data_IF_218111202802
#
_entry.id   IF_218111202802
#
_cell.length_a   1.000
_cell.length_b   1.000
_cell.length_c   1.000
_cell.angle_alpha   90.00
_cell.angle_beta   90.00
_cell.angle_gamma   90.00
#
_symmetry.space_group_name_H-M   'P 1'
#
loop_
_entity.id
_entity.type
_entity.pdbx_description
1 polymer ?
#
# COMPACT_ATOMS: atom_id res chain seq x y z
N UNK A 1 -6.92 -1.34 41.73
CA UNK A 1 -5.33 -0.78 41.03
C UNK A 1 -5.13 -0.93 39.34
N UNK A 2 -5.74 -0.27 38.53
CA UNK A 2 -5.51 -0.71 37.23
C UNK A 2 -4.22 -0.69 36.55
N UNK A 3 -3.67 -1.12 36.21
CA UNK A 3 -2.40 -0.84 35.65
C UNK A 3 -2.80 -0.98 34.46
N UNK A 4 -2.30 0.07 34.09
CA UNK A 4 -2.68 1.17 33.00
C UNK A 4 -1.03 0.44 31.94
N UNK A 5 -1.89 -0.49 30.95
CA UNK A 5 -0.36 -1.58 29.78
C UNK A 5 -0.37 -0.42 28.69
N UNK A 6 -0.14 0.89 28.81
CA UNK A 6 0.44 2.12 28.13
C UNK A 6 1.95 2.50 28.63
N UNK A 7 2.52 1.79 29.82
CA UNK A 7 3.58 2.39 30.31
C UNK A 7 4.92 2.19 28.92
N UNK A 8 5.05 3.32 28.28
CA UNK A 8 6.32 3.74 27.93
C UNK A 8 7.44 3.56 27.37
N UNK A 9 7.74 3.83 26.22
CA UNK A 9 8.49 3.37 24.76
C UNK A 9 8.77 2.04 24.22
N UNK A 10 7.91 1.47 23.73
CA UNK A 10 7.75 0.22 22.95
C UNK A 10 7.74 0.53 21.30
N UNK A 11 8.66 1.35 21.50
CA UNK A 11 9.62 1.13 20.34
C UNK A 11 10.59 1.17 19.87
N UNK A 12 11.23 -0.28 20.81
CA UNK A 12 11.78 -1.30 20.23
C UNK A 12 12.13 -2.40 18.83
N UNK A 13 12.43 -2.15 18.08
CA UNK A 13 12.35 -2.80 16.72
C UNK A 13 13.68 -3.88 17.53
N UNK A 14 13.08 -5.16 17.54
CA UNK A 14 14.12 -6.03 18.23
C UNK A 14 13.42 -7.26 17.35
N UNK A 15 14.42 -8.17 17.55
CA UNK A 15 14.03 -9.83 16.31
C UNK A 15 12.93 -10.25 16.58
N UNK A 16 12.04 -11.40 15.69
CA UNK A 16 10.93 -11.79 15.50
C UNK A 16 9.44 -10.74 15.44
N UNK A 17 9.83 -9.20 15.62
CA UNK A 17 8.48 -8.22 15.48
C UNK A 17 7.54 -9.09 14.58
N UNK A 18 8.35 -8.96 13.07
CA UNK A 18 8.05 -9.65 12.42
C UNK A 18 6.39 -10.25 12.30
N UNK A 19 7.16 -11.10 12.78
CA UNK A 19 6.53 -12.58 13.09
C UNK A 19 5.17 -12.39 14.24
N UNK A 20 4.75 -11.41 15.29
CA UNK A 20 3.87 -11.03 16.07
C UNK A 20 2.50 -11.19 14.80
N UNK A 21 2.39 -10.29 13.71
CA UNK A 21 1.20 -10.62 12.71
C UNK A 21 1.22 -11.37 11.53
N UNK A 22 1.85 -12.37 11.97
CA UNK A 22 2.55 -13.41 10.89
C UNK A 22 0.58 -14.17 10.20
N UNK A 23 0.67 -13.70 8.93
CA UNK A 23 -0.64 -14.42 8.53
C UNK A 23 -2.15 -13.68 8.81
N UNK A 24 -2.08 -12.26 9.62
CA UNK A 24 -2.75 -11.14 10.05
C UNK A 24 -3.62 -10.92 8.79
N UNK A 25 -5.13 -11.17 8.81
CA UNK A 25 -6.22 -10.33 7.98
C UNK A 25 -7.00 -9.72 9.13
N UNK A 26 -6.18 -8.33 9.83
CA UNK A 26 -7.11 -7.56 9.98
C UNK A 26 -9.09 -7.04 9.79
N UNK A 27 -9.78 -6.17 10.81
CA UNK A 27 -10.77 -5.80 10.36
C UNK A 27 -10.49 -4.83 9.68
N UNK A 28 -11.35 -4.06 8.75
CA UNK A 28 -11.01 -2.92 8.71
C UNK A 28 -11.33 -1.89 9.24
N UNK A 29 -10.35 -0.85 9.65
CA UNK A 29 -10.21 0.59 10.47
C UNK A 29 -10.63 1.73 9.98
N UNK A 30 -10.95 2.73 10.67
CA UNK A 30 -10.76 3.83 10.13
C UNK A 30 -10.10 5.05 10.57
N UNK A 31 -9.53 5.96 10.24
CA UNK A 31 -8.58 7.04 11.38
C UNK A 31 -9.64 7.38 12.60
N UNK A 32 -10.76 7.06 12.90
CA UNK A 32 -11.46 6.97 14.28
C UNK A 32 -10.55 6.05 15.18
N UNK A 33 -10.69 4.77 14.68
CA UNK A 33 -10.03 3.63 15.27
C UNK A 33 -8.50 3.41 15.41
N UNK A 34 -8.12 4.80 15.56
CA UNK A 34 -6.44 4.51 15.83
C UNK A 34 -6.00 4.12 17.08
N UNK A 35 -6.16 4.61 17.76
CA UNK A 35 -5.51 3.41 18.85
C UNK A 35 -5.71 1.82 19.62
N UNK A 36 -6.50 1.32 18.60
CA UNK A 36 -6.85 -0.31 18.47
C UNK A 36 -6.04 -0.13 17.24
N UNK A 37 -5.91 0.38 16.38
CA UNK A 37 -4.45 0.20 14.97
C UNK A 37 -3.48 0.11 15.64
N UNK A 38 -2.65 1.24 16.47
CA UNK A 38 -1.36 1.23 16.90
C UNK A 38 -1.12 -0.26 18.42
N UNK A 39 -2.35 -0.14 18.81
CA UNK A 39 -1.92 -1.62 19.69
C UNK A 39 -1.97 -2.89 19.25
N UNK A 40 -2.18 -2.83 17.85
CA UNK A 40 -2.39 -3.82 16.95
C UNK A 40 -1.10 -4.02 16.15
N UNK A 41 -0.40 -2.86 15.66
CA UNK A 41 0.01 -2.90 14.21
C UNK A 41 1.33 -2.89 14.69
N UNK A 42 2.63 -3.67 14.11
CA UNK A 42 4.16 -3.80 14.18
C UNK A 42 4.72 -2.95 12.77
N UNK A 43 5.67 -2.58 12.96
CA UNK A 43 6.73 -2.40 11.93
C UNK A 43 6.99 -3.31 11.12
N UNK A 44 7.13 -3.24 10.04
CA UNK A 44 6.76 -4.41 8.84
C UNK A 44 5.56 -4.73 8.46
N UNK A 45 4.56 -4.73 9.10
CA UNK A 45 2.75 -5.03 8.47
C UNK A 45 2.68 -4.14 7.00
N UNK A 46 2.13 -5.23 6.71
CA UNK A 46 1.56 -4.70 5.25
C UNK A 46 0.42 -4.18 5.13
N UNK A 47 -0.05 -3.03 5.12
CA UNK A 47 -1.69 -2.22 5.14
C UNK A 47 -2.43 -2.85 3.95
N UNK A 48 -3.71 -2.82 4.04
CA UNK A 48 -4.30 -2.88 2.68
C UNK A 48 -5.17 -1.50 2.86
N UNK A 49 -5.07 -0.80 1.75
CA UNK A 49 -6.23 0.29 1.82
C UNK A 49 -7.00 0.17 1.03
N UNK A 50 -8.47 0.06 0.79
CA UNK A 50 -8.90 -0.28 -0.14
C UNK A 50 -9.71 1.39 -0.50
N UNK A 51 -9.56 1.35 -1.68
CA UNK A 51 -9.78 1.99 -3.11
C UNK A 51 -11.03 1.99 -4.12
N UNK A 52 -11.74 2.91 -4.52
CA UNK A 52 -13.12 2.69 -5.78
C UNK A 52 -12.58 1.36 -6.85
N UNK A 53 -11.35 1.80 -7.65
CA UNK A 53 -10.71 0.93 -8.38
C UNK A 53 -10.02 -0.34 -7.83
N UNK A 54 -8.59 0.38 -7.20
CA UNK A 54 -8.02 -0.89 -7.10
C UNK A 54 -7.22 -0.34 -5.36
N UNK A 55 -7.07 -1.33 -4.78
CA UNK A 55 -6.80 -0.99 -3.14
C UNK A 55 -5.10 -0.88 -3.42
N UNK A 56 -4.97 0.26 -2.65
CA UNK A 56 -3.49 0.53 -2.19
C UNK A 56 -2.88 -0.10 -1.61
N UNK A 57 -1.26 -0.41 -1.75
CA UNK A 57 -0.58 -1.23 -0.32
C UNK A 57 0.60 -0.75 0.06
N UNK A 58 0.97 -0.48 1.52
CA UNK A 58 1.87 -0.37 2.17
C UNK A 58 2.68 -0.70 2.84
N UNK A 59 3.67 -0.74 3.43
CA UNK A 59 4.34 -1.32 4.65
C UNK A 59 4.58 -0.05 5.84
N UNK A 60 4.30 -0.23 6.90
CA UNK A 60 4.11 0.45 8.39
C UNK A 60 5.46 0.11 8.55
N UNK A 61 5.95 1.30 8.41
CA UNK A 61 7.49 1.57 8.97
C UNK A 61 7.06 2.61 10.83
N UNK A 62 6.35 2.63 11.46
CA UNK A 62 6.02 3.80 11.84
C UNK A 62 6.70 5.19 12.40
N UNK A 63 7.41 5.26 13.53
CA UNK A 63 8.44 6.65 13.37
C UNK A 63 9.47 6.39 13.49
N UNK A 64 9.72 5.21 12.73
CA UNK A 64 11.30 5.04 12.47
C UNK A 64 12.00 6.23 11.73
N UNK A 65 11.98 6.41 10.60
CA UNK A 65 12.49 7.10 9.46
C UNK A 65 12.08 8.64 10.21
N UNK A 66 11.05 9.08 10.74
CA UNK A 66 11.06 10.44 11.12
C UNK A 66 12.07 10.74 12.42
N UNK A 67 12.16 9.88 13.09
CA UNK A 67 13.32 9.82 14.49
C UNK A 67 14.91 9.75 14.07
N UNK A 68 14.83 9.46 12.78
CA UNK A 68 16.27 8.98 12.03
C UNK A 68 16.66 10.38 10.98
N UNK A 69 15.55 10.91 11.09
CA UNK A 69 15.54 12.45 10.45
C UNK A 69 15.90 13.49 11.16
N UNK A 70 14.67 13.81 12.22
CA UNK A 70 14.58 14.68 13.25
C UNK A 70 14.94 14.75 14.40
N UNK A 71 15.86 13.66 14.81
CA UNK A 71 16.75 13.58 16.12
C UNK A 71 15.07 12.90 17.09
N UNK A 72 15.26 12.29 17.97
CA UNK A 72 14.22 12.00 18.86
C UNK A 72 14.22 13.17 19.92
N UNK A 73 12.55 13.96 20.09
CA UNK A 73 11.72 14.46 20.47
C UNK A 73 11.13 14.42 21.24
N UNK A 74 11.58 14.69 23.10
CA UNK A 74 10.85 14.45 24.16
C UNK A 74 9.04 14.11 24.11
N UNK A 75 8.97 15.09 23.09
CA UNK A 75 7.19 16.01 22.91
C UNK A 75 6.50 14.89 22.12
N UNK A 76 7.17 14.33 21.48
CA UNK A 76 6.26 12.95 20.65
C UNK A 76 6.42 11.85 20.83
N UNK A 77 5.96 11.28 21.12
CA UNK A 77 5.64 9.80 21.86
C UNK A 77 5.05 8.40 20.38
N UNK A 78 5.41 7.24 20.44
CA UNK A 78 4.99 6.10 19.78
C UNK A 78 3.66 6.33 19.13
N UNK A 79 2.77 6.62 20.50
CA UNK A 79 0.81 6.69 19.88
C UNK A 79 0.68 8.09 19.11
N UNK A 80 1.71 9.39 19.08
CA UNK A 80 1.55 9.86 18.19
C UNK A 80 1.40 9.79 16.64
N UNK A 81 0.12 10.54 16.41
CA UNK A 81 -0.46 10.13 14.89
C UNK A 81 0.23 10.58 13.72
N UNK A 82 0.70 11.87 14.59
CA UNK A 82 1.79 13.21 13.47
C UNK A 82 2.97 12.39 12.99
N UNK A 83 3.75 11.34 13.30
CA UNK A 83 5.02 11.27 13.42
C UNK A 83 5.00 9.76 12.90
N UNK A 84 3.73 8.95 12.77
CA UNK A 84 3.83 7.58 12.04
C UNK A 84 3.97 7.66 10.47
N UNK A 85 4.83 6.75 10.24
CA UNK A 85 5.13 6.47 8.69
C UNK A 85 4.99 5.42 8.20
N UNK A 86 4.80 5.42 6.76
CA UNK A 86 4.61 4.01 6.06
C UNK A 86 5.22 4.35 4.96
N UNK A 87 5.82 3.17 4.30
CA UNK A 87 6.42 2.85 2.35
C UNK A 87 5.41 2.50 1.29
N UNK A 88 5.29 3.56 0.32
CA UNK A 88 4.40 2.77 -0.29
C UNK A 88 5.29 3.13 -1.70
N UNK A 89 4.73 2.94 -2.67
CA UNK A 89 4.85 3.15 -3.91
C UNK A 89 3.64 3.72 -4.81
N UNK A 90 3.59 5.23 -5.26
CA UNK A 90 2.87 5.85 -6.15
C UNK A 90 2.60 4.98 -7.29
N UNK A 91 1.44 4.09 -7.41
CA UNK A 91 0.86 3.53 -8.91
C UNK A 91 0.48 4.69 -9.39
N UNK A 92 1.38 5.63 -10.69
CA UNK A 92 0.76 6.47 -11.49
C UNK A 92 0.10 5.69 -12.45
N UNK A 93 -1.53 4.82 -11.80
CA UNK A 93 -2.02 4.67 -13.25
C UNK A 93 -3.53 5.40 -13.31
N UNK A 94 -3.25 5.81 -14.32
CA UNK A 94 -4.72 6.71 -14.97
C UNK A 94 -6.12 6.37 -14.76
N UNK A 95 -6.24 4.95 -13.37
CA UNK A 95 -7.43 5.01 -12.84
C UNK A 95 -7.65 4.61 -11.02
N UNK A 96 -6.53 5.53 -10.55
CA UNK A 96 -6.86 5.91 -9.42
C UNK A 96 -6.99 7.05 -8.89
N UNK A 97 -7.87 7.27 -8.69
CA UNK A 97 -8.69 8.86 -8.90
C UNK A 97 -8.29 9.25 -7.29
N UNK A 98 -7.63 10.80 -6.99
CA UNK A 98 -7.46 11.83 -6.25
C UNK A 98 -6.58 11.42 -5.35
N UNK A 99 -4.92 11.60 -6.30
CA UNK A 99 -4.01 12.79 -5.64
C UNK A 99 -2.80 12.46 -6.05
N UNK A 100 -3.13 13.30 -7.75
CA UNK A 100 -1.87 13.63 -8.13
C UNK A 100 -0.36 14.46 -7.52
N UNK A 101 0.45 13.94 -7.48
CA UNK A 101 2.26 14.16 -7.30
C UNK A 101 2.80 13.41 -8.17
N UNK A 102 2.93 14.13 -9.54
CA UNK A 102 4.13 14.13 -10.38
C UNK A 102 4.84 14.37 -9.74
N UNK A 103 6.26 13.56 -9.70
CA UNK A 103 7.55 13.61 -9.44
C UNK A 103 8.27 14.05 -10.87
N UNK A 104 9.01 15.38 -10.76
CA UNK A 104 9.68 16.77 -11.25
C UNK A 104 10.11 15.79 -12.49
N UNK A 105 10.57 14.52 -12.31
CA UNK A 105 11.26 13.71 -13.37
C UNK A 105 10.61 12.76 -14.14
N UNK A 106 9.42 12.44 -13.71
CA UNK A 106 9.00 11.86 -15.05
C UNK A 106 8.58 10.45 -14.39
N UNK A 107 9.21 9.90 -13.44
CA UNK A 107 9.45 8.63 -12.86
C UNK A 107 8.70 8.08 -12.16
N UNK A 108 7.58 7.09 -12.72
CA UNK A 108 6.41 6.04 -11.91
C UNK A 108 7.21 5.37 -11.39
N UNK A 109 6.46 5.39 -10.13
CA UNK A 109 6.38 3.57 -9.45
C UNK A 109 8.14 3.98 -8.27
N UNK A 110 8.17 4.81 -7.66
CA UNK A 110 9.28 4.99 -6.82
C UNK A 110 9.03 4.63 -5.42
N UNK A 111 9.42 4.43 -4.80
CA UNK A 111 8.90 4.29 -3.18
C UNK A 111 9.26 5.35 -2.28
N UNK A 112 8.15 5.85 -1.69
CA UNK A 112 7.76 7.24 -1.39
C UNK A 112 7.62 6.51 0.54
N UNK A 113 8.36 7.59 1.19
CA UNK A 113 7.82 8.04 2.66
C UNK A 113 7.29 8.74 3.19
N UNK A 114 6.14 8.35 3.35
CA UNK A 114 4.81 9.55 3.61
C UNK A 114 4.38 9.31 5.02
N UNK A 115 3.54 10.20 5.62
CA UNK A 115 3.24 10.16 6.74
C UNK A 115 1.19 8.94 6.84
N UNK A 116 1.23 8.06 7.62
CA UNK A 116 0.11 7.80 7.91
C UNK A 116 -1.47 7.98 7.21
N UNK A 117 -1.47 9.28 7.84
CA UNK A 117 -2.63 10.13 7.70
C UNK A 117 -2.91 11.02 6.45
N UNK A 118 -1.79 11.43 6.15
CA UNK A 118 -1.85 11.49 4.22
C UNK A 118 -2.08 10.99 3.62
N UNK A 119 -1.64 9.51 3.44
CA UNK A 119 -2.06 8.40 3.00
C UNK A 119 -3.69 7.80 2.41
N UNK A 120 -4.03 7.53 4.08
CA UNK A 120 -5.38 6.75 4.24
C UNK A 120 -6.20 7.90 3.92
N UNK A 121 -6.30 9.43 4.44
CA UNK A 121 -7.04 10.63 4.42
C UNK A 121 -8.54 9.48 5.20
N UNK A 122 -9.39 9.81 4.54
CA UNK A 122 -11.06 9.11 4.89
C UNK A 122 -11.28 7.58 4.66
N UNK A 123 -10.40 7.17 3.66
CA UNK A 123 -10.33 5.68 3.75
C UNK A 123 -10.29 4.78 4.50
N UNK A 124 -11.12 3.98 4.54
CA UNK A 124 -10.82 2.68 5.60
C UNK A 124 -9.40 1.71 4.97
N UNK A 125 -8.36 1.00 6.15
CA UNK A 125 -7.36 0.50 6.23
C UNK A 125 -7.27 -0.76 6.90
N UNK A 126 -6.32 -2.11 6.60
CA UNK A 126 -6.52 -2.98 8.00
C UNK A 126 -4.93 -3.66 7.26
N UNK A 127 -4.69 -4.30 8.68
CA UNK A 127 -3.19 -4.95 8.88
C UNK A 127 -3.82 -6.20 7.33
N UNK A 128 -2.95 -6.54 6.72
CA UNK A 128 -3.17 -7.97 5.52
C UNK A 128 -1.78 -8.50 5.60
N UNK A 129 -1.24 -9.04 6.15
CA UNK A 129 -0.05 -10.02 5.74
C UNK A 129 -0.55 -11.65 5.59
N UNK A 130 -1.37 -11.34 4.86
CA UNK A 130 -2.03 -12.62 4.23
C UNK A 130 -1.02 -13.93 3.56
N UNK A 131 0.46 -12.98 2.52
CA UNK A 131 1.07 -13.50 2.47
C UNK A 131 2.37 -14.35 2.69
N UNK A 132 2.25 -14.01 4.30
CA UNK A 132 2.74 -14.87 5.30
C UNK A 132 2.70 -16.21 5.41
N UNK A 133 1.13 -16.83 4.78
CA UNK A 133 0.86 -18.15 5.00
C UNK A 133 1.58 -18.80 3.56
N UNK A 134 1.43 -17.88 2.53
CA UNK A 134 2.36 -18.46 1.09
C UNK A 134 3.65 -18.44 1.17
N UNK A 135 4.20 -17.49 2.05
CA UNK A 135 5.84 -17.02 1.88
C UNK A 135 6.72 -16.45 2.71
N UNK A 136 7.19 -16.99 3.61
CA UNK A 136 7.76 -16.77 5.15
C UNK A 136 8.24 -15.21 4.89
N UNK A 137 7.92 -14.68 5.99
CA UNK A 137 8.35 -13.05 5.89
C UNK A 137 10.08 -13.18 6.22
N UNK A 138 10.42 -12.10 5.58
CA UNK A 138 11.75 -11.90 5.97
C UNK A 138 12.06 -11.40 7.22
N UNK A 139 13.24 -11.24 8.06
CA UNK A 139 13.95 -10.90 9.51
C UNK A 139 13.29 -9.27 9.26
N UNK A 140 12.88 -8.60 10.57
CA UNK A 140 12.29 -7.33 10.36
C UNK A 140 13.76 -5.94 9.60
N UNK A 141 14.84 -6.60 10.25
CA UNK A 141 16.30 -5.98 9.42
C UNK A 141 16.41 -5.97 8.02
N UNK A 142 15.94 -7.41 7.29
CA UNK A 142 16.08 -7.08 5.97
C UNK A 142 15.14 -6.82 5.34
N UNK A 143 13.91 -6.34 5.90
CA UNK A 143 12.52 -5.34 5.41
C UNK A 143 13.28 -4.28 6.13
N UNK A 144 14.06 -3.79 7.12
CA UNK A 144 14.34 -2.15 6.90
C UNK A 144 15.56 -1.74 6.22
N UNK A 145 16.39 -2.81 5.86
CA UNK A 145 17.77 -2.42 4.70
C UNK A 145 17.07 -2.24 2.98
N UNK A 146 15.75 -3.08 2.57
CA UNK A 146 15.41 -3.37 1.67
C UNK A 146 14.61 -1.96 1.36
N UNK A 147 13.73 -1.50 2.64
CA UNK A 147 13.13 -0.27 2.27
C UNK A 147 14.12 1.00 2.36
N UNK A 148 15.36 1.13 3.08
CA UNK A 148 16.32 2.06 2.90
C UNK A 148 16.69 1.66 1.54
N UNK A 149 16.91 1.07 1.06
CA UNK A 149 17.61 0.63 -0.56
C UNK A 149 16.39 1.10 -1.71
N UNK A 150 15.07 0.84 -1.49
CA UNK A 150 13.87 1.01 -2.20
C UNK A 150 13.87 2.47 -2.04
N UNK A 151 14.32 3.28 -1.66
CA UNK A 151 14.06 5.01 -0.91
C UNK A 151 15.39 5.35 -1.39
N UNK A 152 16.42 5.01 -1.21
CA UNK A 152 17.57 5.75 -1.99
C UNK A 152 17.81 5.23 -3.11
N UNK A 153 17.84 3.99 -3.54
CA UNK A 153 18.50 3.73 -4.97
C UNK A 153 17.14 2.93 -5.55
N UNK A 154 16.08 3.58 -5.98
CA UNK A 154 14.83 2.59 -6.09
C UNK A 154 15.06 2.07 -7.71
N UNK A 155 14.45 0.75 -7.37
CA UNK A 155 15.19 -0.05 -8.36
C UNK A 155 13.93 0.30 -9.78
N UNK A 156 15.22 0.85 -10.90
CA UNK A 156 14.32 0.99 -12.20
C UNK A 156 13.13 0.37 -13.04
N UNK A 157 13.11 -0.99 -12.17
CA UNK A 157 12.55 -2.35 -12.89
C UNK A 157 11.02 -2.38 -12.58
N UNK A 158 10.43 -1.72 -11.80
CA UNK A 158 9.24 -1.44 -12.11
C UNK A 158 8.30 -0.35 -13.02
N UNK A 159 8.07 -1.39 -14.03
CA UNK A 159 7.06 -0.65 -14.96
C UNK A 159 5.53 -1.63 -14.77
N UNK A 160 4.91 -0.57 -14.46
CA UNK A 160 3.48 0.51 -14.76
C UNK A 160 2.40 -1.07 -14.75
N UNK A 161 1.56 -1.18 -13.61
CA UNK A 161 0.37 -0.56 -13.34
C UNK A 161 -0.02 -1.39 -11.90
N UNK A 162 -1.26 -0.69 -11.19
CA UNK A 162 -1.77 -1.42 -10.35
C UNK A 162 -1.35 -2.41 -9.17
N UNK A 163 -0.50 -3.40 -9.54
CA UNK A 163 -0.23 -4.77 -9.15
C UNK A 163 1.16 -4.48 -8.51
N UNK A 164 1.20 -3.00 -8.51
CA UNK A 164 2.53 -3.20 -8.37
C UNK A 164 2.69 -2.87 -6.48
N UNK A 165 1.69 -1.81 -6.07
CA UNK A 165 1.41 -1.90 -4.93
C UNK A 165 1.79 -3.12 -3.44
N UNK A 166 0.96 -3.82 -4.07
CA UNK A 166 0.91 -5.11 -3.64
C UNK A 166 1.93 -6.22 -3.87
N UNK A 167 2.94 -5.90 -5.07
CA UNK A 167 3.72 -6.88 -5.12
C UNK A 167 5.17 -6.34 -4.56
N UNK A 168 4.78 -5.08 -4.27
CA UNK A 168 5.97 -4.10 -3.37
C UNK A 168 6.46 -4.36 -2.40
N UNK A 169 4.56 -4.24 -1.94
CA UNK A 169 4.90 -4.75 -0.15
C UNK A 169 4.98 -6.43 0.21
N UNK A 170 4.82 -7.43 -1.07
CA UNK A 170 5.15 -8.58 -0.83
C UNK A 170 6.72 -8.88 -0.89
N UNK A 171 7.39 -7.88 -2.18
CA UNK A 171 8.84 -7.97 -2.12
C UNK A 171 9.36 -7.69 -1.28
N UNK A 172 8.92 -5.93 -0.21
CA UNK A 172 9.70 -6.06 0.53
C UNK A 172 9.76 -7.04 2.24
N UNK A 173 8.32 -7.66 1.77
CA UNK A 173 7.81 -8.33 3.38
C UNK A 173 8.65 -9.48 2.92
N UNK A 174 8.13 -10.69 2.03
CA UNK A 174 8.32 -12.25 1.95
C UNK A 174 9.02 -12.37 0.95
N UNK A 175 10.66 -11.84 0.32
CA UNK A 175 11.66 -12.00 -0.42
C UNK A 175 10.97 -12.29 -2.13
N UNK A 176 9.89 -11.87 -2.49
CA UNK A 176 8.94 -11.91 -3.83
C UNK A 176 8.88 -11.23 -4.87
N UNK A 177 9.94 -11.48 -5.46
CA UNK A 177 10.70 -11.05 -6.64
C UNK A 177 10.48 -11.85 -7.58
N UNK A 178 9.34 -12.76 -7.84
CA UNK A 178 9.33 -13.69 -9.01
C UNK A 178 8.03 -13.29 -9.86
N UNK A 179 7.47 -11.63 -9.41
CA UNK A 179 6.66 -11.68 -10.39
C UNK A 179 6.32 -10.66 -11.55
N UNK A 180 8.33 -10.55 -11.57
CA UNK A 180 8.15 -9.27 -12.65
C UNK A 180 7.85 -9.19 -14.04
N UNK A 181 8.47 -10.61 -14.19
CA UNK A 181 8.36 -10.80 -16.14
C UNK A 181 7.47 -12.02 -16.76
N UNK A 182 6.42 -12.56 -15.63
CA UNK A 182 5.21 -13.44 -16.46
C UNK A 182 3.89 -13.41 -16.37
N UNK A 183 3.61 -12.63 -15.05
CA UNK A 183 2.23 -11.95 -14.96
C UNK A 183 1.79 -11.08 -15.72
N UNK A 184 2.36 -9.81 -15.90
CA UNK A 184 1.83 -8.62 -16.19
C UNK A 184 1.17 -8.60 -17.72
N UNK A 185 2.26 -9.36 -18.45
CA UNK A 185 1.87 -9.29 -19.80
C UNK A 185 0.54 -10.05 -20.24
N UNK A 186 0.26 -11.22 -19.50
CA UNK A 186 -0.70 -11.97 -19.74
C UNK A 186 -2.15 -11.54 -18.74
N UNK A 187 -2.19 -11.23 -17.69
CA UNK A 187 -3.17 -10.31 -17.17
C UNK A 187 -4.17 -8.77 -17.65
N UNK A 188 -2.53 -8.24 -17.75
CA UNK A 188 -3.04 -6.77 -18.84
C UNK A 188 -3.06 -6.87 -19.34
N UNK A 189 -3.13 -7.59 -20.70
CA UNK A 189 -4.19 -7.69 -22.34
C UNK A 189 -5.18 -8.50 -21.94
N UNK A 190 -5.15 -9.12 -20.68
CA UNK A 190 -6.77 -9.98 -20.74
C UNK A 190 -7.46 -8.98 -20.26
N UNK A 191 -7.49 -8.48 -19.42
CA UNK A 191 -8.03 -6.94 -18.90
C UNK A 191 -8.55 -5.68 -19.64
N UNK A 192 -7.47 -5.29 -20.28
CA UNK A 192 -7.63 -4.27 -21.55
C UNK A 192 -8.57 -4.82 -22.63
N UNK A 193 -7.73 -6.26 -23.17
CA UNK A 193 -9.22 -6.87 -24.10
C UNK A 193 -10.74 -7.23 -23.45
N UNK A 194 -10.86 -7.19 -21.65
CA UNK A 194 -12.35 -7.59 -21.78
C UNK A 194 -12.60 -6.21 -21.45
N UNK A 195 -12.03 -4.81 -21.61
CA UNK A 195 -13.03 -3.37 -20.94
C UNK A 195 -12.85 -2.90 -22.84
N UNK A 196 -12.01 -2.99 -23.61
CA UNK A 196 -12.22 -2.56 -25.13
C UNK A 196 -13.80 -3.76 -25.58
N UNK A 197 -13.61 -5.04 -25.28
CA UNK A 197 -14.93 -5.66 -25.76
C UNK A 197 -16.06 -4.89 -24.84
N UNK A 198 -16.24 -4.34 -24.11
CA UNK A 198 -17.22 -3.95 -23.01
C UNK A 198 -17.86 -2.39 -23.80
N UNK A 199 -16.92 -2.10 -24.48
CA UNK A 199 -16.93 -0.93 -24.78
C UNK A 199 -17.15 -0.84 -26.28
N UNK A 200 -16.87 -1.33 -27.05
CA UNK A 200 -17.38 -1.71 -28.50
C UNK A 200 -19.30 -2.51 -28.33
N UNK A 201 -18.82 -3.34 -27.51
CA UNK A 201 -20.10 -3.73 -26.95
C UNK A 201 -21.33 -2.56 -27.10
N UNK A 202 -21.13 -1.80 -26.07
CA UNK A 202 -21.73 -0.21 -25.65
C UNK A 202 -21.96 0.87 -26.95
N UNK A 203 -21.16 0.41 -27.22
CA UNK A 203 -21.06 1.53 -28.75
C UNK A 203 -21.95 0.87 -30.22
N UNK A 204 -21.65 -0.30 -30.19
CA UNK A 204 -23.08 -0.99 -30.73
C UNK A 204 -24.42 -1.19 -30.49
N UNK A 205 -24.74 -1.41 -29.02
CA UNK A 205 -26.07 -1.51 -28.84
C UNK A 205 -26.43 0.21 -28.90
N UNK A 206 -25.38 1.38 -28.16
CA UNK A 206 -26.09 2.66 -28.65
C UNK A 206 -26.48 3.47 -30.22
N UNK A 207 -25.56 2.23 -31.00
CA UNK A 207 -25.87 2.73 -32.68
C UNK A 207 -26.93 2.32 -33.25
N UNK A 208 -27.64 0.94 -32.59
CA UNK A 208 -29.02 0.28 -32.83
C UNK A 208 -29.84 0.89 -32.02
N UNK A 209 -29.79 1.47 -31.17
CA UNK A 209 -30.94 2.34 -30.34
C UNK A 209 -30.92 3.87 -30.82
N UNK A 210 -30.24 4.25 -31.69
CA UNK A 210 -29.86 5.25 -32.32
C UNK A 210 -31.00 5.64 -33.47
N UNK A 211 -30.37 3.85 -34.58
CA UNK A 211 -31.28 3.97 -35.73
C UNK A 211 -32.90 3.87 -35.14
N UNK A 212 -33.31 2.97 -34.28
CA UNK A 212 -35.05 3.17 -34.09
C UNK A 212 -35.38 3.84 -33.58
N UNK A 213 -34.54 5.41 -33.22
CA UNK A 213 -36.32 6.77 -32.89
C UNK A 213 -36.06 7.61 -33.89
N UNK A 214 -35.35 7.06 -35.57
CA UNK A 214 -35.93 8.23 -36.78
C UNK A 214 -36.86 7.73 -37.43
N UNK A 215 -38.13 6.94 -37.25
CA UNK A 215 -38.85 6.79 -37.64
C UNK A 215 -40.07 7.04 -36.88
N UNK A 216 -40.60 7.53 -36.91
CA UNK A 216 -42.17 8.18 -36.53
C UNK A 216 -42.39 10.20 -36.63
N UNK A 217 -42.51 9.99 -37.66
CA UNK A 217 -43.91 11.27 -38.25
C UNK A 217 -43.72 10.35 -39.76
#
# INVERSE_FOLDING_TARGET
MTHSFLNDDKWFIREGIEKINMGKIGKYLTLHDWEEFLQSVQIGDCIEIPRKTINHWCIFVGPHFYYKKYGRNDSKKWHDKSIQQIVHINGDSPLSSTSYSLTPNGKTNVAKLDFFVDVVKDSKFRINNYFDLVKESRSIENILITINNELNEPLNRYNLLLFNCEHFVKYVRNDNKNCDQIDQHRRGAKYIFSLLKKKTAAINSASIFGLFKRKRT
#
